data_IF_419302037743
#
_entry.id   IF_419302037743
#
_cell.length_a   1.000
_cell.length_b   1.000
_cell.length_c   1.000
_cell.angle_alpha   90.00
_cell.angle_beta   90.00
_cell.angle_gamma   90.00
#
_symmetry.space_group_name_H-M   'P 1'
#
loop_
_entity.id
_entity.type
_entity.pdbx_description
1 polymer ?
#
# COMPACT_ATOMS: atom_id res chain seq x y z
N UNK A 1 23.65 16.92 -4.80
CA UNK A 1 23.08 16.51 -5.77
C UNK A 1 22.49 15.53 -5.68
N UNK A 2 21.46 15.22 -6.37
CA UNK A 2 19.98 14.41 -5.81
C UNK A 2 20.78 12.94 -5.38
N UNK A 3 20.00 12.00 -4.72
CA UNK A 3 19.77 11.25 -4.89
C UNK A 3 17.59 10.80 -4.54
N UNK A 4 17.08 11.55 -4.97
CA UNK A 4 15.91 11.59 -5.51
C UNK A 4 15.13 11.11 -6.81
N UNK A 5 15.19 9.35 -6.83
CA UNK A 5 14.92 8.94 -7.63
C UNK A 5 15.10 7.12 -7.33
N UNK A 6 13.19 6.66 -6.61
CA UNK A 6 13.05 5.58 -6.04
C UNK A 6 12.17 5.56 -5.37
N UNK A 7 11.36 5.91 -5.28
CA UNK A 7 10.04 6.52 -4.95
C UNK A 7 9.42 5.56 -5.62
N UNK A 8 8.94 4.16 -5.11
CA UNK A 8 8.40 3.54 -6.30
C UNK A 8 7.07 3.74 -5.89
N UNK A 9 6.36 4.94 -5.94
CA UNK A 9 5.11 5.59 -6.71
C UNK A 9 4.93 4.41 -7.76
N UNK A 10 3.75 3.70 -7.63
CA UNK A 10 3.39 2.71 -9.30
C UNK A 10 3.20 4.06 -10.04
N UNK A 11 3.95 3.62 -11.34
CA UNK A 11 4.19 4.23 -12.63
C UNK A 11 2.59 4.52 -13.11
N UNK A 12 1.89 5.09 -12.76
CA UNK A 12 0.25 5.15 -13.04
C UNK A 12 0.54 6.60 -14.67
N UNK A 13 0.56 5.17 -15.66
CA UNK A 13 1.29 5.78 -17.04
C UNK A 13 0.35 6.71 -17.48
N UNK A 14 -0.76 6.79 -17.28
CA UNK A 14 -2.25 7.21 -17.28
C UNK A 14 -2.73 8.83 -16.70
N UNK A 15 -1.79 9.43 -15.73
CA UNK A 15 -1.67 10.81 -14.87
C UNK A 15 -1.80 11.83 -15.18
N UNK A 16 -0.91 12.15 -16.78
CA UNK A 16 -0.32 12.80 -16.97
C UNK A 16 -1.06 13.79 -17.50
N UNK A 17 -2.15 13.05 -18.72
CA UNK A 17 -3.36 13.92 -19.01
C UNK A 17 -3.85 14.71 -18.28
N UNK A 18 -3.88 14.06 -17.13
CA UNK A 18 -5.08 15.02 -16.10
C UNK A 18 -4.49 16.34 -15.74
N UNK A 19 -3.24 16.55 -15.77
CA UNK A 19 -2.44 17.75 -15.63
C UNK A 19 -2.69 18.31 -17.62
N UNK A 20 -2.99 18.18 -18.12
CA UNK A 20 -3.70 18.75 -19.61
C UNK A 20 -5.19 19.53 -19.22
N UNK A 21 -5.61 18.54 -19.09
CA UNK A 21 -7.43 18.82 -18.81
C UNK A 21 -7.30 19.71 -17.43
N UNK A 22 -6.17 19.84 -16.49
CA UNK A 22 -6.90 20.72 -15.93
C UNK A 22 -6.54 22.36 -15.71
N UNK A 23 -5.02 22.18 -16.38
CA UNK A 23 -4.72 23.28 -17.22
C UNK A 23 -5.87 23.95 -18.04
N UNK A 24 -5.80 23.63 -19.57
CA UNK A 24 -6.68 23.66 -20.47
C UNK A 24 -8.67 23.30 -20.53
N UNK A 25 -9.30 23.35 -19.10
CA UNK A 25 -10.18 23.00 -18.73
C UNK A 25 -11.51 23.02 -19.93
N UNK A 26 -11.23 23.86 -20.62
CA UNK A 26 -12.02 24.31 -21.72
C UNK A 26 -12.21 22.87 -23.24
N UNK A 27 -11.32 22.66 -23.29
CA UNK A 27 -11.01 21.42 -24.11
C UNK A 27 -11.52 20.53 -23.86
N UNK A 28 -12.25 19.92 -22.18
CA UNK A 28 -12.67 18.87 -21.53
C UNK A 28 -13.75 18.55 -21.69
N UNK A 29 -14.89 17.82 -21.20
CA UNK A 29 -16.37 17.82 -20.24
C UNK A 29 -16.18 17.82 -19.00
N UNK A 30 -17.28 17.82 -18.14
CA UNK A 30 -17.28 18.47 -16.91
C UNK A 30 -16.76 16.88 -16.50
N UNK A 31 -17.04 15.52 -16.80
CA UNK A 31 -17.02 14.54 -16.78
C UNK A 31 -15.31 14.36 -16.23
N UNK A 32 -14.77 14.56 -17.51
CA UNK A 32 -13.14 14.53 -17.64
C UNK A 32 -12.96 15.14 -16.60
N UNK A 33 -13.12 16.76 -16.48
CA UNK A 33 -12.19 17.57 -15.20
C UNK A 33 -12.41 16.93 -14.28
N UNK A 34 -13.30 16.37 -13.93
CA UNK A 34 -13.71 15.21 -12.31
C UNK A 34 -12.91 14.32 -12.41
N UNK A 35 -12.74 13.23 -13.20
CA UNK A 35 -11.94 12.29 -13.61
C UNK A 35 -10.27 12.69 -13.52
N UNK A 36 -9.94 14.01 -14.15
CA UNK A 36 -8.54 14.39 -13.72
C UNK A 36 -8.53 15.20 -12.60
N UNK A 37 -9.32 15.79 -11.80
CA UNK A 37 -9.18 16.53 -10.71
C UNK A 37 -8.83 14.90 -9.40
N UNK A 38 -9.78 14.24 -9.45
CA UNK A 38 -9.23 12.86 -8.38
C UNK A 38 -8.08 12.18 -9.22
N UNK A 39 -7.38 12.05 -9.94
CA UNK A 39 -6.65 11.79 -10.68
C UNK A 39 -5.19 12.99 -10.13
N UNK A 40 -5.50 13.80 -10.36
CA UNK A 40 -3.95 15.02 -9.64
C UNK A 40 -4.35 14.73 -8.25
N UNK A 41 -5.48 14.70 -7.12
CA UNK A 41 -5.78 14.95 -5.58
C UNK A 41 -5.03 13.50 -5.31
N UNK A 42 -5.02 12.29 -6.13
CA UNK A 42 -4.58 11.13 -5.50
C UNK A 42 -3.24 10.66 -6.05
N UNK A 43 -2.64 11.44 -7.16
CA UNK A 43 -1.42 11.26 -7.46
C UNK A 43 -0.25 12.04 -7.11
N UNK A 44 -0.61 13.57 -7.30
CA UNK A 44 -0.15 14.63 -6.31
C UNK A 44 -0.91 15.59 -5.46
N UNK A 45 -1.20 15.46 -4.54
CA UNK A 45 -2.00 16.21 -3.65
C UNK A 45 -1.42 17.51 -3.31
N UNK A 46 -0.03 16.97 -3.31
CA UNK A 46 0.56 18.56 -2.38
C UNK A 46 0.81 19.32 -3.47
N UNK A 47 0.95 19.34 -4.98
CA UNK A 47 0.64 19.95 -6.19
C UNK A 47 -0.67 20.52 -6.14
N UNK A 48 -1.94 19.60 -6.04
CA UNK A 48 -3.46 20.12 -6.16
C UNK A 48 -3.39 20.88 -4.93
N UNK A 49 -2.91 21.04 -3.85
CA UNK A 49 -3.39 21.81 -2.39
C UNK A 49 -2.59 23.33 -2.43
N UNK A 50 -1.49 23.14 -3.25
CA UNK A 50 -0.53 24.23 -3.63
C UNK A 50 -1.19 25.06 -4.95
N UNK A 51 -1.69 24.40 -6.01
CA UNK A 51 -2.52 25.04 -6.81
C UNK A 51 -3.75 25.61 -6.87
N UNK A 52 -4.40 24.82 -5.80
CA UNK A 52 -6.17 25.60 -5.34
C UNK A 52 -6.22 26.05 -4.27
N UNK A 53 -5.14 26.42 -3.49
CA UNK A 53 -5.20 26.92 -2.17
C UNK A 53 -5.93 25.77 -1.21
N UNK A 54 -6.40 24.95 -1.02
CA UNK A 54 -7.08 23.93 -0.46
C UNK A 54 -6.36 22.78 -0.15
N UNK A 55 -6.33 22.49 1.47
CA UNK A 55 -5.98 21.28 2.02
C UNK A 55 -7.64 20.19 2.04
N UNK A 56 -6.80 19.15 1.29
CA UNK A 56 -7.26 17.19 1.28
C UNK A 56 -7.31 17.02 2.87
N UNK A 57 -8.41 16.45 3.02
CA UNK A 57 -8.65 16.14 4.20
C UNK A 57 -8.92 14.42 4.04
N UNK A 58 -8.83 13.62 5.24
CA UNK A 58 -8.67 12.32 5.46
C UNK A 58 -9.63 11.49 4.45
N UNK A 59 -9.42 10.55 3.71
CA UNK A 59 -10.19 10.09 2.29
C UNK A 59 -9.85 10.79 1.20
N UNK A 60 -9.35 11.72 0.91
CA UNK A 60 -9.55 13.14 -0.36
C UNK A 60 -8.31 12.22 -1.40
N UNK A 61 -7.38 12.26 -1.11
CA UNK A 61 -6.02 11.66 -1.95
C UNK A 61 -5.50 10.21 -0.99
N UNK A 62 -5.98 9.51 -2.23
CA UNK A 62 -5.13 8.29 -1.97
C UNK A 62 -3.34 8.47 -1.24
N UNK A 63 -2.82 9.15 -1.92
CA UNK A 63 -1.27 9.39 -1.70
C UNK A 63 -1.39 9.44 -0.45
N UNK A 64 -1.58 10.96 0.30
CA UNK A 64 -1.88 11.41 1.56
C UNK A 64 -2.34 10.07 2.73
N UNK A 65 -3.18 9.61 2.62
CA UNK A 65 -3.95 8.40 3.29
C UNK A 65 -2.56 7.55 3.13
N UNK A 66 -1.87 6.99 2.04
CA UNK A 66 -1.06 5.89 2.18
C UNK A 66 0.29 6.11 2.68
N UNK A 67 0.99 7.61 2.59
CA UNK A 67 1.93 7.96 3.53
C UNK A 67 1.36 8.38 4.74
N UNK A 68 0.25 9.01 5.04
CA UNK A 68 -0.59 9.20 6.88
C UNK A 68 -0.21 7.42 7.30
N UNK A 69 -0.84 6.31 6.37
CA UNK A 69 -0.74 4.96 6.78
C UNK A 69 1.00 4.37 6.95
N UNK A 70 1.48 4.64 6.26
CA UNK A 70 3.16 4.03 6.27
C UNK A 70 3.63 4.89 7.83
N UNK A 71 3.45 6.33 7.86
CA UNK A 71 3.85 6.80 8.99
C UNK A 71 3.56 5.88 10.36
N UNK A 72 2.21 5.80 10.30
CA UNK A 72 1.58 5.17 11.64
C UNK A 72 1.96 3.90 11.86
N UNK A 73 1.86 3.32 10.72
CA UNK A 73 2.28 1.83 10.67
C UNK A 73 4.26 1.67 10.81
N UNK A 74 4.90 2.35 10.16
CA UNK A 74 6.21 2.04 10.01
C UNK A 74 7.06 1.22 10.96
N UNK A 75 7.04 0.79 12.21
CA UNK A 75 7.37 -0.46 13.08
C UNK A 75 6.51 -1.61 13.12
N UNK A 76 5.02 -1.98 12.61
CA UNK A 76 4.31 -2.32 12.50
C UNK A 76 4.98 -3.67 11.38
N UNK A 77 4.64 -5.23 11.78
CA UNK A 77 4.06 -5.73 10.87
C UNK A 77 3.41 -5.96 10.04
N UNK A 78 3.57 -5.05 8.51
CA UNK A 78 2.95 -5.06 7.83
C UNK A 78 2.47 -6.41 6.85
N UNK A 79 1.49 -6.82 6.30
CA UNK A 79 1.29 -8.22 5.33
C UNK A 79 1.30 -8.08 4.10
N UNK A 80 2.12 -8.37 3.18
CA UNK A 80 2.94 -8.24 1.95
C UNK A 80 2.94 -9.59 1.20
N UNK A 81 2.29 -10.49 1.71
CA UNK A 81 1.64 -11.93 1.01
C UNK A 81 1.01 -12.89 2.09
N UNK A 82 -0.03 -13.48 1.21
CA UNK A 82 -0.83 -14.11 1.92
C UNK A 82 -1.27 -15.11 1.10
N UNK A 83 -1.81 -16.67 1.88
CA UNK A 83 -2.62 -17.41 1.06
C UNK A 83 -3.01 -18.72 2.00
N UNK A 84 -4.19 -19.06 1.78
CA UNK A 84 -5.11 -19.50 2.44
C UNK A 84 -4.56 -20.81 2.95
N UNK A 85 -4.39 -21.28 4.18
CA UNK A 85 -3.77 -22.39 5.05
C UNK A 85 -4.23 -23.69 4.95
N UNK A 86 -4.08 -24.88 3.77
CA UNK A 86 -4.01 -26.30 3.99
C UNK A 86 -3.53 -27.04 4.98
N UNK A 87 -2.82 -26.41 6.01
CA UNK A 87 -2.07 -27.07 7.26
C UNK A 87 -3.08 -26.53 8.35
N UNK A 88 -3.52 -24.99 8.69
CA UNK A 88 -4.22 -24.73 9.79
C UNK A 88 -5.57 -23.94 9.64
N UNK A 89 -6.70 -25.46 9.47
CA UNK A 89 -8.03 -24.76 8.79
C UNK A 89 -8.48 -23.89 9.64
N UNK A 90 -9.02 -22.75 8.82
CA UNK A 90 -9.92 -21.76 9.20
C UNK A 90 -8.34 -20.39 9.18
N UNK A 91 -7.55 -20.80 9.20
CA UNK A 91 -6.20 -20.01 8.62
C UNK A 91 -5.77 -19.46 7.55
N UNK A 92 -5.35 -18.32 7.20
CA UNK A 92 -4.84 -17.70 6.54
C UNK A 92 -3.38 -17.58 6.81
N UNK A 93 -2.16 -18.48 5.87
CA UNK A 93 -1.00 -17.89 6.33
C UNK A 93 -0.46 -16.56 6.05
N UNK A 94 0.10 -15.14 6.68
CA UNK A 94 0.29 -14.25 6.01
C UNK A 94 1.86 -13.87 6.18
N UNK A 95 2.51 -13.42 5.24
CA UNK A 95 4.12 -13.32 5.23
C UNK A 95 3.67 -11.44 5.69
N UNK A 96 4.60 -10.93 6.40
CA UNK A 96 4.50 -9.62 6.94
C UNK A 96 6.01 -9.25 6.67
N UNK A 97 5.98 -8.00 6.94
CA UNK A 97 7.74 -7.28 7.23
C UNK A 97 7.23 -5.48 7.89
N UNK A 98 8.39 -5.65 8.49
CA UNK A 98 7.91 -4.28 8.56
C UNK A 98 8.06 -2.81 8.24
N UNK A 99 6.96 -2.45 8.54
CA UNK A 99 6.41 -1.03 8.13
C UNK A 99 6.15 -1.47 6.27
N UNK A 100 5.12 -2.59 6.15
CA UNK A 100 5.14 -3.06 4.63
C UNK A 100 6.65 -3.35 3.41
N UNK A 101 7.39 -3.21 3.75
CA UNK A 101 9.01 -2.49 3.58
C UNK A 101 9.13 -3.99 2.47
N UNK A 102 9.50 -3.47 0.84
CA UNK A 102 9.53 -5.18 0.29
C UNK A 102 11.55 -5.00 -0.32
N UNK A 103 12.48 -5.81 -0.39
CA UNK A 103 13.13 -5.70 -0.79
C UNK A 103 14.14 -6.67 0.04
N UNK A 104 15.50 -6.95 -0.92
CA UNK A 104 16.74 -7.54 -0.05
C UNK A 104 17.15 -7.46 0.99
N UNK A 105 16.98 -8.17 1.75
CA UNK A 105 17.45 -7.75 3.51
C UNK A 105 16.45 -7.40 4.31
N UNK A 106 14.93 -6.86 3.80
CA UNK A 106 14.10 -7.11 5.04
C UNK A 106 13.68 -8.39 5.84
N UNK A 107 13.62 -8.31 6.90
CA UNK A 107 13.05 -9.00 7.48
C UNK A 107 11.86 -9.77 6.93
N UNK A 108 11.59 -10.78 7.07
CA UNK A 108 10.20 -11.54 7.01
C UNK A 108 9.64 -12.08 7.75
N UNK A 109 8.39 -12.36 8.57
CA UNK A 109 7.89 -13.04 9.20
C UNK A 109 6.24 -13.89 8.76
N UNK A 110 6.28 -14.74 9.11
CA UNK A 110 4.64 -15.54 9.15
C UNK A 110 4.41 -15.54 10.13
N UNK A 111 3.16 -15.48 9.87
CA UNK A 111 1.82 -15.40 10.85
C UNK A 111 0.60 -16.45 10.67
N UNK A 112 -0.23 -16.73 11.16
CA UNK A 112 -1.37 -17.60 11.05
C UNK A 112 -2.38 -15.97 11.73
N UNK A 113 -3.22 -15.68 10.89
CA UNK A 113 -4.56 -15.07 10.48
C UNK A 113 -5.65 -15.92 10.51
N UNK A 114 -6.88 -15.69 11.61
CA UNK A 114 -7.80 -16.55 11.51
C UNK A 114 -9.26 -15.65 10.21
N UNK A 115 -9.18 -16.92 9.44
CA UNK A 115 -9.42 -16.13 7.94
C UNK A 115 -11.20 -15.60 8.05
N UNK A 116 -11.49 -15.37 9.49
CA UNK A 116 -12.70 -14.44 9.41
C UNK A 116 -12.07 -13.33 9.50
N UNK A 117 -11.24 -12.94 9.99
CA UNK A 117 -10.48 -11.62 10.29
C UNK A 117 -9.14 -10.81 9.12
N UNK A 118 -8.68 -12.07 8.33
CA UNK A 118 -8.19 -11.27 7.30
C UNK A 118 -8.69 -10.98 5.95
N UNK A 119 -8.63 -9.36 5.82
CA UNK A 119 -8.74 -8.88 4.42
C UNK A 119 -8.10 -7.78 4.11
N UNK A 120 -8.01 -7.80 2.80
CA UNK A 120 -7.08 -7.03 1.85
C UNK A 120 -7.56 -5.85 2.03
N UNK A 121 -7.37 -5.01 2.71
CA UNK A 121 -7.24 -3.62 3.53
C UNK A 121 -6.72 -2.58 2.23
N UNK A 122 -6.86 -1.61 2.14
CA UNK A 122 -6.63 -0.57 1.08
C UNK A 122 -5.09 -0.57 1.20
N UNK A 123 -4.48 -0.51 2.47
CA UNK A 123 -2.99 0.06 2.53
C UNK A 123 -2.29 -1.45 2.91
N UNK A 124 -2.98 -2.76 3.51
CA UNK A 124 -2.42 -3.92 3.54
C UNK A 124 -2.98 -3.68 4.93
N UNK A 125 -2.72 -5.27 5.50
CA UNK A 125 -3.14 -5.67 6.64
C UNK A 125 -2.45 -5.68 7.64
N UNK A 126 -2.65 -5.14 8.91
CA UNK A 126 -1.65 -4.94 9.83
C UNK A 126 -1.52 -6.17 11.03
N UNK A 127 -0.54 -6.91 11.31
CA UNK A 127 -0.57 -8.20 12.37
C UNK A 127 -0.79 -7.39 13.36
N UNK A 128 -1.45 -8.25 14.21
CA UNK A 128 -1.92 -7.74 15.76
C UNK A 128 -0.56 -9.05 16.79
N UNK A 129 0.03 -8.89 17.27
CA UNK A 129 1.18 -9.51 18.05
C UNK A 129 0.42 -10.29 18.87
N UNK A 130 -0.55 -9.79 19.77
CA UNK A 130 -0.79 -10.56 20.41
C UNK A 130 -2.50 -11.59 20.54
N UNK A 131 -2.81 -11.39 18.94
CA UNK A 131 -3.82 -12.33 18.51
C UNK A 131 -3.24 -13.49 17.42
N UNK A 132 -2.31 -12.55 16.48
CA UNK A 132 -1.27 -13.52 15.29
C UNK A 132 -1.01 -13.89 15.65
N UNK A 133 -0.97 -15.20 15.87
CA UNK A 133 0.49 -16.83 15.71
C UNK A 133 1.51 -16.23 14.82
N UNK A 134 3.23 -16.66 15.32
CA UNK A 134 4.07 -16.72 13.97
C UNK A 134 4.07 -17.81 14.23
N UNK A 135 4.17 -17.90 12.88
CA UNK A 135 3.99 -19.45 12.37
C UNK A 135 5.40 -20.30 11.59
N UNK A 136 6.62 -20.91 12.67
CA UNK A 136 7.01 -21.19 12.08
C UNK A 136 7.07 -22.75 10.87
N UNK A 137 5.58 -23.31 10.81
CA UNK A 137 5.69 -24.67 10.36
C UNK A 137 5.70 -24.86 9.12
N UNK A 138 5.34 -26.02 8.24
CA UNK A 138 5.47 -26.12 6.87
C UNK A 138 4.40 -25.05 6.28
N UNK A 139 5.25 -24.81 5.39
CA UNK A 139 4.11 -23.61 4.43
C UNK A 139 3.42 -23.80 3.23
N UNK A 140 2.33 -23.70 2.87
CA UNK A 140 1.94 -23.45 1.23
C UNK A 140 2.57 -22.80 0.14
N UNK A 141 3.58 -21.42 0.78
CA UNK A 141 4.32 -20.74 -0.10
C UNK A 141 5.11 -21.82 -0.62
N UNK A 142 5.18 -22.20 -2.06
CA UNK A 142 6.11 -22.39 -2.79
C UNK A 142 7.69 -21.50 -2.77
N UNK A 143 8.36 -22.91 -2.44
CA UNK A 143 9.75 -22.13 -2.52
C UNK A 143 10.23 -21.88 -0.95
N UNK A 144 9.35 -21.31 0.12
CA UNK A 144 9.45 -20.93 1.01
C UNK A 144 10.64 -21.86 2.07
N UNK A 145 11.71 -21.52 2.49
CA UNK A 145 12.77 -22.05 3.45
C UNK A 145 12.76 -21.14 4.84
N UNK A 146 12.69 -21.81 5.50
CA UNK A 146 13.17 -21.14 6.89
C UNK A 146 13.90 -21.05 7.75
N UNK A 147 13.96 -19.61 7.73
CA UNK A 147 15.65 -18.53 7.92
C UNK A 147 16.39 -17.93 6.75
N UNK A 148 15.60 -17.28 5.78
CA UNK A 148 16.48 -16.38 5.13
C UNK A 148 16.83 -15.35 5.93
N UNK A 149 17.68 -15.31 6.66
CA UNK A 149 18.64 -14.27 6.95
C UNK A 149 19.61 -14.12 5.75
N UNK A 150 19.39 -13.19 4.64
CA UNK A 150 20.63 -12.32 3.48
C UNK A 150 20.63 -11.31 4.51
#
# INVERSE_FOLDING_TARGET
MESRWLDQSSYKEDAEWAIVAITFPHLFTAFERRCAERTIKNSWPDAWETIFGTVLALGESHEKDRRSFALTHANDWIVISAITSSRCEGFVECVATPGGRRGAGTEERRFLVPSSEYEVGRFGFVIDPDRHQVYGGPSDFVGWQTGRVT
#
